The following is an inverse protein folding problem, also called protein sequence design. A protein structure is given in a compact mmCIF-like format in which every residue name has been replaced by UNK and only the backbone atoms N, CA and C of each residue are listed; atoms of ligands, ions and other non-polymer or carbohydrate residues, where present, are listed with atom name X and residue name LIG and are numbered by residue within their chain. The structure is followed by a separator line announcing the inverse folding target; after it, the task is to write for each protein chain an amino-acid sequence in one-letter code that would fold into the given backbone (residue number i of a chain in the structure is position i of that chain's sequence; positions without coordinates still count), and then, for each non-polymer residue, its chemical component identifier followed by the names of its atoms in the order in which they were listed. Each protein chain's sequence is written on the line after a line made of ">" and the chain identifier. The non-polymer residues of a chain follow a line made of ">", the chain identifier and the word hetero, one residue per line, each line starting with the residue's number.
data_IF_958861729558
#
_entry.id   IF_958861729558
#
_cell.length_a   1.000
_cell.length_b   1.000
_cell.length_c   1.000
_cell.angle_alpha   90.00
_cell.angle_beta   90.00
_cell.angle_gamma   90.00
#
_symmetry.space_group_name_H-M   'P 1'
#
loop_
_entity.id
_entity.type
_entity.pdbx_description
1 polymer ?
#
# COMPACT_ATOMS: atom_id res chain seq x y z
N UNK A 1 13.76 -0.43 1.48
CA UNK A 1 12.29 0.48 1.80
C UNK A 1 12.47 0.54 0.24
N UNK A 2 10.84 0.01 -0.40
CA UNK A 2 10.78 0.03 -1.84
C UNK A 2 9.69 0.95 -2.54
N UNK A 3 9.85 1.82 -3.09
CA UNK A 3 8.82 2.81 -3.46
C UNK A 3 8.57 2.77 -4.83
N UNK A 4 7.51 3.29 -5.66
CA UNK A 4 6.70 2.39 -7.44
C UNK A 4 5.98 3.32 -7.17
N UNK A 5 5.60 4.11 -8.43
CA UNK A 5 4.63 5.14 -9.08
C UNK A 5 4.21 4.60 -9.74
N UNK A 6 2.61 4.05 -9.93
CA UNK A 6 1.79 3.54 -10.73
C UNK A 6 0.23 4.71 -11.05
N UNK A 7 0.15 4.25 -12.28
CA UNK A 7 -0.65 4.78 -13.29
C UNK A 7 -1.10 4.47 -14.41
N UNK A 8 -1.96 5.18 -14.72
CA UNK A 8 -2.35 4.73 -16.66
C UNK A 8 -1.27 4.86 -17.30
N UNK A 9 -0.40 5.38 -17.34
CA UNK A 9 1.24 5.62 -17.92
C UNK A 9 2.40 4.53 -18.00
N UNK A 10 1.93 3.96 -16.61
CA UNK A 10 3.05 2.78 -16.43
C UNK A 10 2.58 2.05 -15.03
N UNK A 11 1.51 1.20 -15.92
CA UNK A 11 0.51 0.14 -15.49
C UNK A 11 1.78 -1.20 -14.25
N UNK A 12 2.04 -1.07 -13.33
CA UNK A 12 2.78 -2.61 -12.64
C UNK A 12 1.73 -3.09 -11.94
N UNK A 13 1.66 -4.65 -12.06
CA UNK A 13 1.71 -6.04 -10.73
C UNK A 13 3.11 -5.74 -10.00
N UNK A 14 2.21 -5.61 -8.61
CA UNK A 14 3.59 -5.39 -7.86
C UNK A 14 3.21 -6.87 -6.99
N UNK A 15 4.53 -7.48 -6.53
CA UNK A 15 4.06 -8.98 -5.40
C UNK A 15 4.37 -8.38 -4.39
N UNK A 16 3.98 -8.56 -3.51
CA UNK A 16 3.90 -8.54 -1.65
C UNK A 16 4.32 -9.86 -1.30
N UNK A 17 5.23 -10.22 -0.85
CA UNK A 17 5.99 -11.52 0.15
C UNK A 17 4.69 -11.12 1.52
N UNK A 18 4.76 -12.35 2.09
CA UNK A 18 4.49 -12.54 3.05
C UNK A 18 5.16 -11.98 4.31
N UNK A 19 4.64 -11.22 5.02
CA UNK A 19 5.08 -10.48 6.76
C UNK A 19 6.23 -9.51 6.24
N UNK A 20 5.37 -8.88 5.33
CA UNK A 20 6.43 -7.51 5.18
C UNK A 20 4.82 -6.06 5.11
N UNK A 21 5.02 -5.08 5.86
CA UNK A 21 4.09 -3.80 5.43
C UNK A 21 4.36 -3.40 4.19
N UNK A 22 3.11 -3.09 3.62
CA UNK A 22 2.58 -2.64 2.29
C UNK A 22 1.76 -1.71 2.53
N UNK A 23 1.66 -0.54 1.37
CA UNK A 23 0.40 1.02 1.75
C UNK A 23 0.29 1.47 0.56
N UNK A 24 -0.50 1.76 -0.09
CA UNK A 24 -0.48 2.94 -1.22
C UNK A 24 -0.97 4.42 -0.64
N UNK A 25 -0.81 5.22 -1.45
CA UNK A 25 -1.55 6.26 -1.12
C UNK A 25 -1.84 7.09 -2.76
N UNK A 26 -2.96 7.26 -2.88
CA UNK A 26 -3.50 8.53 -4.15
C UNK A 26 -2.59 9.81 -4.09
N UNK A 27 -1.44 9.81 -5.14
CA UNK A 27 -1.36 11.27 -5.37
C UNK A 27 -1.32 12.41 -6.59
N UNK A 28 -2.15 11.53 -6.90
CA UNK A 28 -2.99 12.04 -8.24
C UNK A 28 -4.26 13.04 -7.68
N UNK A 29 -4.26 14.23 -9.07
CA UNK A 29 -5.74 15.11 -8.86
C UNK A 29 -7.02 13.86 -8.83
N UNK A 30 -6.80 13.11 -9.78
CA UNK A 30 -8.02 11.73 -10.19
C UNK A 30 -7.92 10.51 -9.02
N UNK A 31 -9.31 10.03 -8.97
CA UNK A 31 -9.29 9.14 -8.65
C UNK A 31 -8.20 7.49 -8.84
N UNK A 32 -7.84 6.92 -8.28
CA UNK A 32 -6.86 5.65 -8.36
C UNK A 32 -8.53 4.62 -7.86
N UNK A 33 -7.39 3.52 -9.23
CA UNK A 33 -8.37 2.30 -8.22
C UNK A 33 -7.47 1.27 -8.55
N UNK A 34 -7.06 0.68 -7.20
CA UNK A 34 -6.20 -0.12 -6.55
C UNK A 34 -7.17 -1.96 -6.69
N UNK A 35 -6.17 -2.82 -7.35
CA UNK A 35 -7.02 -3.98 -7.50
C UNK A 35 -6.07 -5.09 -6.13
N UNK A 36 -6.72 -5.44 -4.88
CA UNK A 36 -5.88 -6.34 -4.56
C UNK A 36 -6.09 -7.80 -4.62
N UNK A 37 -4.96 -9.27 -5.18
CA UNK A 37 -5.39 -10.07 -5.62
C UNK A 37 -4.76 -11.09 -4.24
N UNK A 38 -5.54 -11.30 -2.92
CA UNK A 38 -5.04 -11.78 -1.77
C UNK A 38 -4.61 -13.51 -2.15
N UNK A 39 -3.54 -13.91 -1.75
CA UNK A 39 -3.30 -15.51 -2.26
C UNK A 39 -4.08 -16.32 -1.46
N UNK A 40 -4.82 -15.69 -0.44
CA UNK A 40 -6.33 -16.11 0.39
C UNK A 40 -7.36 -15.14 1.15
N UNK A 41 -8.52 -16.07 1.48
CA UNK A 41 -9.30 -14.93 1.44
C UNK A 41 -9.90 -14.31 3.23
N UNK A 42 -10.06 -13.37 3.42
CA UNK A 42 -10.13 -12.69 4.73
C UNK A 42 -11.08 -13.47 5.63
N UNK A 43 -10.33 -13.90 6.87
CA UNK A 43 -11.35 -14.30 7.65
C UNK A 43 -11.47 -13.53 9.00
N UNK A 44 -13.02 -13.03 9.13
CA UNK A 44 -13.54 -12.09 9.66
C UNK A 44 -13.51 -12.21 10.88
N UNK A 45 -13.68 -13.99 11.37
CA UNK A 45 -13.38 -14.27 12.76
C UNK A 45 -12.20 -14.38 13.47
N UNK A 46 -10.97 -14.49 12.98
CA UNK A 46 -9.57 -14.38 13.21
C UNK A 46 -8.36 -14.14 12.19
N UNK A 47 -8.98 -12.10 12.01
CA UNK A 47 -8.07 -11.41 10.67
C UNK A 47 -6.29 -12.00 11.10
N UNK A 48 -5.56 -11.83 9.83
CA UNK A 48 -4.64 -12.18 9.70
C UNK A 48 -3.86 -10.90 9.26
N UNK A 49 -4.80 -9.66 9.26
CA UNK A 49 -4.13 -8.37 8.83
C UNK A 49 -3.60 -7.77 10.24
N UNK A 50 -2.27 -7.29 9.90
CA UNK A 50 -1.67 -6.40 11.19
C UNK A 50 -1.71 -4.86 10.38
N UNK A 51 -2.62 -3.90 10.96
CA UNK A 51 -2.14 -2.49 10.67
C UNK A 51 -1.13 -1.53 11.37
N UNK A 52 -1.08 -0.91 11.07
CA UNK A 52 -0.16 0.23 11.75
C UNK A 52 -0.73 1.29 11.22
N UNK A 53 -0.79 2.77 12.09
CA UNK A 53 -0.87 4.17 11.90
C UNK A 53 0.24 4.35 10.68
N UNK A 54 -0.16 5.47 9.54
CA UNK A 54 1.08 5.94 8.45
C UNK A 54 1.90 6.59 9.12
N UNK A 55 1.45 7.46 10.52
CA UNK A 55 2.83 8.61 10.77
C UNK A 55 2.83 7.81 12.22
N UNK A 56 2.52 7.66 13.12
CA UNK A 56 2.53 7.03 14.17
C UNK A 56 3.23 5.64 14.47
N UNK A 57 4.54 5.42 14.01
CA UNK A 57 5.00 3.80 13.90
C UNK A 57 6.48 3.89 14.11
N UNK A 58 7.26 3.01 13.25
CA UNK A 58 8.63 2.51 13.46
C UNK A 58 9.10 2.49 12.37
N UNK A 59 8.35 2.53 11.11
CA UNK A 59 8.84 2.23 9.79
C UNK A 59 9.22 3.44 8.96
N UNK A 60 10.81 3.68 8.75
CA UNK A 60 11.75 5.02 7.89
C UNK A 60 10.95 5.80 6.96
N UNK A 61 9.62 5.46 6.84
CA UNK A 61 9.08 6.18 5.15
C UNK A 61 8.12 7.53 5.87
N UNK A 62 8.06 8.55 5.26
CA UNK A 62 7.49 9.57 4.88
C UNK A 62 5.87 9.39 4.44
N UNK A 63 4.84 9.22 4.83
CA UNK A 63 3.75 9.58 4.29
C UNK A 63 3.38 10.68 4.03
N UNK A 64 3.63 11.95 4.25
CA UNK A 64 3.25 13.41 3.86
C UNK A 64 3.33 13.79 2.05
N UNK A 65 2.39 14.01 1.90
CA UNK A 65 2.64 14.64 0.01
C UNK A 65 3.98 15.41 0.55
N UNK A 66 4.98 15.20 -0.04
CA UNK A 66 5.61 16.00 -0.53
C UNK A 66 5.15 17.14 -1.56
N UNK A 67 5.57 18.40 -0.84
CA UNK A 67 5.30 19.67 -2.20
C UNK A 67 6.21 19.51 -3.04
N UNK A 68 6.04 19.61 -4.63
CA UNK A 68 6.78 19.99 -5.27
C UNK A 68 7.11 21.58 -5.09
#
# INVERSE_FOLDING_TARGET
>A
MNEFFLGEHNFKLIQIPKMIYHGFKCIGQEEAIVINIPTKTYNYKNPDEYRVDPYENDIPYDWRLKEG
#
